data_IF_499744232451
#
_entry.id   IF_499744232451
#
_cell.length_a   1.000
_cell.length_b   1.000
_cell.length_c   1.000
_cell.angle_alpha   90.00
_cell.angle_beta   90.00
_cell.angle_gamma   90.00
#
_symmetry.space_group_name_H-M   'P 1'
#
loop_
_entity.id
_entity.type
_entity.pdbx_description
1 polymer ?
#
# COMPACT_ATOMS: atom_id res chain seq x y z
N UNK A 1 7.93 23.88 -11.23
CA UNK A 1 7.70 22.69 -10.19
C UNK A 1 6.84 21.40 -11.21
N UNK A 2 7.40 20.50 -11.00
CA UNK A 2 6.43 19.43 -11.78
C UNK A 2 5.27 19.03 -11.11
N UNK A 3 3.90 19.43 -11.70
CA UNK A 3 2.55 19.28 -10.81
C UNK A 3 2.50 17.80 -10.32
N UNK A 4 1.74 17.58 -9.40
CA UNK A 4 1.53 16.37 -8.98
C UNK A 4 0.25 15.08 -9.43
N UNK A 5 1.15 14.88 -10.53
CA UNK A 5 0.11 14.09 -11.56
C UNK A 5 -0.57 12.82 -10.86
N UNK A 6 -2.14 12.89 -11.05
CA UNK A 6 -2.92 11.67 -11.57
C UNK A 6 -2.53 10.71 -11.73
N UNK A 7 -1.60 9.86 -11.58
CA UNK A 7 -1.62 8.68 -12.40
C UNK A 7 -2.18 7.06 -12.37
N UNK A 8 -2.69 6.65 -13.39
CA UNK A 8 -3.85 5.32 -13.38
C UNK A 8 -2.34 3.91 -13.47
N UNK A 9 -2.95 3.44 -12.71
CA UNK A 9 -1.81 2.34 -12.08
C UNK A 9 -2.62 1.17 -12.76
N UNK A 10 -2.26 0.88 -13.88
CA UNK A 10 -2.69 -0.85 -14.46
C UNK A 10 -1.65 -1.33 -14.35
N UNK A 11 -2.07 -3.00 -13.33
CA UNK A 11 -0.76 -4.07 -13.67
C UNK A 11 -1.79 -5.10 -13.25
N UNK A 12 -1.41 -6.48 -13.65
CA UNK A 12 -1.56 -7.70 -13.52
C UNK A 12 -2.84 -7.77 -12.24
N UNK A 13 -4.09 -8.37 -12.21
CA UNK A 13 -4.62 -8.74 -11.16
C UNK A 13 -5.30 -9.91 -10.71
N UNK A 14 -6.07 -10.70 -12.36
CA UNK A 14 -6.00 -12.13 -11.87
C UNK A 14 -5.19 -12.81 -12.35
N UNK A 15 -5.45 -14.31 -11.64
CA UNK A 15 -4.17 -15.41 -11.46
C UNK A 15 -3.58 -15.69 -9.90
N UNK A 16 -2.61 -15.32 -9.91
CA UNK A 16 -1.63 -15.18 -8.47
C UNK A 16 -2.29 -13.92 -7.89
N UNK A 17 -3.48 -13.84 -7.38
CA UNK A 17 -3.97 -12.53 -7.32
C UNK A 17 -3.01 -11.67 -5.48
N UNK A 18 -2.41 -13.17 -4.94
CA UNK A 18 -1.75 -12.04 -3.49
C UNK A 18 -0.41 -11.76 -4.15
N UNK A 19 -0.08 -12.37 -4.74
CA UNK A 19 1.48 -11.82 -5.66
C UNK A 19 0.96 -10.61 -6.17
N UNK A 20 -0.02 -10.57 -7.26
CA UNK A 20 -0.65 -9.25 -8.19
C UNK A 20 -1.14 -8.24 -6.96
N UNK A 21 -1.61 -8.15 -6.29
CA UNK A 21 -2.43 -7.40 -5.01
C UNK A 21 -0.54 -7.00 -4.42
N UNK A 22 0.17 -7.66 -3.75
CA UNK A 22 1.26 -6.96 -3.41
C UNK A 22 2.27 -6.06 -4.67
N UNK A 23 2.27 -6.09 -5.70
CA UNK A 23 2.83 -5.96 -6.93
C UNK A 23 2.08 -4.39 -7.06
N UNK A 24 0.60 -4.51 -7.58
CA UNK A 24 0.46 -3.37 -7.48
C UNK A 24 0.24 -2.20 -6.38
N UNK A 25 0.22 -2.62 -5.25
CA UNK A 25 0.61 -1.55 -3.89
C UNK A 25 2.38 -1.18 -3.90
N UNK A 26 3.24 -2.10 -4.46
CA UNK A 26 4.41 -1.88 -4.84
C UNK A 26 4.62 -0.80 -5.92
N UNK A 27 3.70 -0.71 -6.82
CA UNK A 27 3.17 0.27 -8.53
C UNK A 27 3.04 1.43 -7.88
N UNK A 28 1.66 1.23 -6.65
CA UNK A 28 1.67 3.08 -6.12
C UNK A 28 2.60 3.27 -5.61
N UNK A 29 3.56 2.87 -4.47
CA UNK A 29 4.40 3.28 -4.01
C UNK A 29 5.64 4.24 -4.37
N UNK A 30 5.84 3.01 -6.01
CA UNK A 30 6.80 3.78 -6.56
C UNK A 30 6.54 5.12 -7.57
N UNK A 31 4.87 4.93 -7.70
CA UNK A 31 4.72 6.31 -8.14
C UNK A 31 4.66 7.38 -7.25
N UNK A 32 4.41 7.55 -5.79
CA UNK A 32 4.01 8.43 -4.70
C UNK A 32 5.98 8.60 -4.77
N UNK A 33 6.71 7.47 -4.66
CA UNK A 33 8.18 8.58 -4.98
C UNK A 33 8.73 9.10 -5.86
N UNK A 34 7.61 9.31 -7.18
CA UNK A 34 7.68 9.69 -8.24
C UNK A 34 7.42 11.03 -8.34
N UNK A 35 6.35 11.43 -7.37
CA UNK A 35 5.99 12.80 -6.54
C UNK A 35 4.28 12.59 -7.69
N UNK A 36 4.20 11.59 -7.87
CA UNK A 36 2.85 11.52 -8.07
C UNK A 36 1.59 10.97 -7.32
N UNK A 37 0.21 11.22 -7.81
CA UNK A 37 -0.72 10.50 -6.56
C UNK A 37 -1.69 9.67 -7.86
N UNK A 38 -1.10 7.94 -7.18
CA UNK A 38 -1.13 7.02 -8.01
C UNK A 38 -3.24 6.63 -7.45
N UNK A 39 -3.81 6.08 -8.78
CA UNK A 39 -5.33 5.34 -8.37
C UNK A 39 -4.97 3.96 -9.31
N UNK A 40 -5.00 2.40 -8.36
CA UNK A 40 -5.44 1.46 -8.93
C UNK A 40 -6.92 1.06 -8.67
N UNK A 41 -7.40 0.49 -9.40
CA UNK A 41 -9.07 0.78 -9.52
C UNK A 41 -8.98 -0.93 -8.98
N UNK A 42 -8.05 -1.42 -9.89
CA UNK A 42 -8.20 -3.30 -9.83
C UNK A 42 -7.29 -3.57 -8.40
N UNK A 43 -7.37 -2.70 -7.26
CA UNK A 43 -7.37 -2.92 -5.43
C UNK A 43 -8.56 -2.32 -4.80
N UNK A 44 -9.15 -1.94 -5.57
CA UNK A 44 -10.57 -0.77 -4.67
C UNK A 44 -12.14 -2.05 -5.79
N UNK A 45 -12.12 -1.86 -6.28
CA UNK A 45 -13.64 -2.65 -6.95
C UNK A 45 -13.94 -3.97 -6.77
N UNK A 46 -12.98 -5.22 -6.41
CA UNK A 46 -12.87 -6.14 -6.12
C UNK A 46 -12.96 -6.19 -4.77
N UNK A 47 -13.03 -5.08 -3.52
CA UNK A 47 -13.00 -5.27 -2.28
C UNK A 47 -14.79 -5.56 -2.21
N UNK A 48 -15.41 -5.46 -3.50
CA UNK A 48 -17.20 -4.98 -3.15
C UNK A 48 -18.16 -5.23 -4.99
N UNK A 49 -17.08 -6.10 -5.40
CA UNK A 49 -17.60 -6.67 -6.71
C UNK A 49 -17.09 -7.84 -6.56
N UNK A 50 -17.60 -9.00 -7.51
CA UNK A 50 -17.33 -9.94 -7.98
C UNK A 50 -16.58 -10.35 -9.16
N UNK A 51 -15.04 -10.14 -10.00
CA UNK A 51 -14.92 -10.33 -10.70
C UNK A 51 -14.74 -11.66 -11.66
N UNK A 52 -16.14 -12.39 -10.75
CA UNK A 52 -15.67 -14.00 -11.58
C UNK A 52 -17.15 -13.68 -12.30
N UNK A 53 -18.12 -12.94 -11.33
CA UNK A 53 -19.14 -12.27 -12.30
C UNK A 53 -18.93 -11.77 -13.46
N UNK A 54 -19.36 -12.25 -14.78
CA UNK A 54 -18.85 -11.12 -15.72
C UNK A 54 -19.82 -10.10 -15.81
N UNK A 55 -20.88 -9.72 -15.20
CA UNK A 55 -21.72 -8.31 -14.99
C UNK A 55 -21.32 -7.16 -14.17
N UNK A 56 -20.51 -7.96 -12.82
CA UNK A 56 -19.81 -7.31 -12.19
C UNK A 56 -18.53 -6.62 -12.61
N UNK A 57 -17.80 -7.78 -13.16
CA UNK A 57 -16.26 -7.24 -13.63
C UNK A 57 -16.57 -6.14 -14.65
N UNK A 58 -18.02 -5.97 -16.00
CA UNK A 58 -17.65 -5.34 -16.77
C UNK A 58 -18.30 -3.76 -15.77
N UNK A 59 -18.42 -3.86 -14.70
CA UNK A 59 -19.23 -2.69 -14.62
C UNK A 59 -18.20 -2.05 -13.68
N UNK A 60 -17.40 -2.97 -13.14
CA UNK A 60 -15.69 -2.76 -12.23
C UNK A 60 -14.81 -2.26 -13.46
N UNK A 61 -15.15 -2.56 -14.58
CA UNK A 61 -13.73 -2.16 -15.84
C UNK A 61 -14.77 -0.20 -16.42
N UNK A 62 -16.06 -0.54 -16.23
CA UNK A 62 -16.72 0.89 -16.77
C UNK A 62 -16.14 1.94 -15.49
N UNK A 63 -16.58 1.78 -14.17
CA UNK A 63 -16.04 2.72 -13.59
C UNK A 63 -14.43 2.88 -13.63
N UNK A 64 -13.31 2.38 -13.62
CA UNK A 64 -12.02 2.37 -14.17
C UNK A 64 -12.12 3.23 -14.73
N UNK A 65 -12.73 2.83 -16.15
CA UNK A 65 -12.78 3.88 -17.63
C UNK A 65 -12.90 5.25 -17.14
N UNK A 66 -13.70 5.34 -16.36
CA UNK A 66 -13.80 6.47 -15.94
C UNK A 66 -13.10 7.06 -15.01
N UNK A 67 -12.50 6.64 -14.04
CA UNK A 67 -11.06 6.97 -13.42
C UNK A 67 -10.22 6.94 -14.27
N UNK A 68 -10.16 6.28 -14.70
CA UNK A 68 -8.76 6.66 -15.86
C UNK A 68 -8.78 7.95 -16.77
N UNK A 69 -9.94 8.43 -17.51
CA UNK A 69 -10.57 9.72 -18.02
C UNK A 69 -10.13 10.81 -16.77
N UNK A 70 -10.13 10.73 -16.00
CA UNK A 70 -9.98 11.30 -14.91
C UNK A 70 -8.65 11.71 -14.29
N UNK A 71 -7.41 10.94 -15.69
CA UNK A 71 -5.71 10.92 -14.90
C UNK A 71 -5.21 11.81 -15.92
N UNK A 72 -3.90 11.96 -15.34
CA UNK A 72 -3.22 12.61 -16.95
C UNK A 72 -2.02 11.42 -17.00
N UNK A 73 -2.25 10.53 -16.37
CA UNK A 73 -1.03 9.47 -17.40
C UNK A 73 -1.90 8.12 -16.87
N UNK A 74 -1.51 7.28 -17.43
CA UNK A 74 -1.70 5.40 -17.56
C UNK A 74 -0.15 4.88 -17.50
N UNK A 75 0.28 4.46 -16.20
CA UNK A 75 1.55 3.87 -15.98
C UNK A 75 1.06 2.39 -16.23
N UNK A 76 1.62 1.64 -17.13
CA UNK A 76 1.52 -0.19 -17.69
C UNK A 76 2.65 -0.60 -16.84
N UNK A 77 2.23 -1.11 -15.73
CA UNK A 77 3.09 -1.80 -14.91
C UNK A 77 3.63 -3.24 -14.88
N UNK A 78 4.64 -3.71 -14.62
CA UNK A 78 4.69 -5.20 -14.57
C UNK A 78 5.61 -5.89 -16.16
N UNK A 79 5.84 -7.14 -15.82
CA UNK A 79 6.63 -7.71 -17.12
C UNK A 79 5.64 -8.93 -18.27
N UNK A 80 4.53 -8.45 -17.67
CA UNK A 80 3.27 -8.87 -19.07
C UNK A 80 2.18 -7.74 -19.07
N UNK A 81 1.52 -7.93 -19.55
CA UNK A 81 0.16 -7.10 -20.44
C UNK A 81 -1.10 -7.65 -20.36
N UNK A 82 -1.75 -8.22 -19.64
CA UNK A 82 -2.93 -8.70 -19.42
C UNK A 82 -4.74 -8.19 -20.06
N UNK A 83 -5.12 -9.30 -20.22
CA UNK A 83 -6.16 -8.93 -21.08
C UNK A 83 -6.90 -7.75 -20.56
N UNK A 84 -6.94 -7.20 -19.23
CA UNK A 84 -7.45 -6.07 -18.79
C UNK A 84 -6.61 -4.88 -18.71
N UNK A 85 -5.34 -4.99 -18.55
CA UNK A 85 -4.19 -3.99 -19.28
C UNK A 85 -4.62 -3.45 -20.23
N UNK A 86 -4.36 -4.67 -21.33
CA UNK A 86 -4.85 -4.06 -22.87
C UNK A 86 -6.16 -3.61 -22.34
N UNK A 87 -7.45 -3.72 -22.21
CA UNK A 87 -8.38 -2.50 -22.64
C UNK A 87 -8.21 -1.63 -22.22
N UNK A 88 -7.98 -1.43 -20.40
CA UNK A 88 -6.87 0.33 -20.16
C UNK A 88 -6.24 1.09 -20.77
N UNK A 89 -5.22 0.01 -21.46
CA UNK A 89 -4.03 0.87 -22.42
C UNK A 89 -4.86 0.86 -23.98
N UNK A 90 -6.13 0.48 -24.43
CA UNK A 90 -6.79 0.78 -25.88
C UNK A 90 -7.93 2.34 -25.17
N UNK A 91 -8.56 1.94 -24.42
CA UNK A 91 -9.13 3.50 -23.93
C UNK A 91 -8.23 4.32 -23.50
N UNK A 92 -7.07 4.47 -22.49
CA UNK A 92 -6.28 5.53 -22.72
C UNK A 92 -5.77 6.13 -23.91
N UNK A 93 -4.98 5.34 -24.89
CA UNK A 93 -4.73 5.54 -26.49
C UNK A 93 -5.98 6.20 -27.21
N UNK A 94 -7.46 5.97 -26.76
CA UNK A 94 -8.58 6.15 -27.61
C UNK A 94 -8.72 7.82 -26.96
N UNK A 95 -8.80 8.24 -25.78
CA UNK A 95 -8.86 8.98 -25.04
C UNK A 95 -7.49 10.28 -25.08
N UNK A 96 -6.27 9.91 -25.66
CA UNK A 96 -5.14 10.95 -25.86
C UNK A 96 -4.36 10.72 -24.37
N UNK A 97 -4.71 10.20 -23.45
CA UNK A 97 -3.90 9.97 -22.14
C UNK A 97 -2.65 9.02 -22.50
N UNK A 98 -1.37 10.16 -21.96
CA UNK A 98 -0.25 9.81 -22.21
C UNK A 98 0.06 8.18 -21.23
N UNK A 99 0.85 7.39 -22.15
CA UNK A 99 1.00 6.32 -21.44
C UNK A 99 2.78 5.67 -21.00
N UNK A 100 2.75 5.26 -20.06
CA UNK A 100 3.94 4.94 -19.11
C UNK A 100 4.50 3.92 -18.94
N UNK A 101 5.18 2.80 -19.45
CA UNK A 101 5.81 1.71 -19.56
C UNK A 101 6.49 1.62 -18.42
N UNK A 102 6.38 0.87 -17.20
CA UNK A 102 7.16 0.73 -15.97
C UNK A 102 7.41 -0.89 -16.01
N UNK A 103 8.98 -1.14 -15.89
CA UNK A 103 9.01 -2.70 -15.82
C UNK A 103 8.77 -3.26 -14.18
N UNK A 104 8.92 -4.32 -14.06
CA UNK A 104 8.92 -5.18 -12.76
C UNK A 104 9.89 -4.93 -12.18
N UNK A 105 10.96 -5.02 -12.26
CA UNK A 105 12.57 -4.38 -12.09
C UNK A 105 12.49 -3.09 -11.35
N UNK A 106 12.34 -1.86 -12.48
CA UNK A 106 11.95 -0.76 -11.83
C UNK A 106 11.46 -0.65 -10.53
N UNK A 107 10.02 -1.23 -10.47
CA UNK A 107 9.18 -1.17 -9.36
C UNK A 107 9.70 -1.90 -8.15
N UNK A 108 10.74 -3.25 -8.34
CA UNK A 108 11.24 -3.87 -7.37
C UNK A 108 12.50 -3.25 -7.29
N UNK A 109 13.58 -2.95 -8.21
CA UNK A 109 14.49 -2.22 -7.81
C UNK A 109 14.86 -0.69 -7.70
N UNK A 110 13.90 0.18 -7.95
CA UNK A 110 13.29 1.39 -7.15
C UNK A 110 13.25 1.47 -5.70
N UNK A 111 14.24 1.44 -4.83
CA UNK A 111 14.83 1.27 -3.53
C UNK A 111 13.13 0.76 -2.56
N UNK A 112 13.50 -0.32 -1.94
CA UNK A 112 12.86 -1.42 -0.94
C UNK A 112 13.26 0.25 0.19
N UNK A 113 11.58 1.00 0.42
CA UNK A 113 10.94 1.28 1.49
C UNK A 113 11.56 1.07 2.63
N UNK A 114 12.57 1.59 3.32
CA UNK A 114 13.97 0.99 4.75
C UNK A 114 12.50 0.65 5.50
N UNK A 115 12.21 -0.46 5.58
CA UNK A 115 10.81 -1.05 5.96
C UNK A 115 11.33 -1.40 7.68
N UNK A 116 10.88 -0.55 8.29
CA UNK A 116 11.09 -0.15 9.91
C UNK A 116 9.56 -1.54 10.05
N UNK A 117 10.67 -1.90 11.25
CA UNK A 117 9.84 -3.18 12.75
C UNK A 117 10.52 -2.32 13.38
N UNK A 118 8.48 -2.56 14.05
CA UNK A 118 9.11 -2.39 15.81
C UNK A 118 8.18 -2.97 16.76
N UNK A 119 8.44 -2.87 18.06
CA UNK A 119 7.36 -3.88 19.29
C UNK A 119 6.24 -3.68 19.78
N UNK A 120 5.09 -3.86 18.96
CA UNK A 120 3.40 -4.09 19.25
C UNK A 120 3.58 -4.79 20.87
N UNK A 121 3.12 -3.61 21.87
CA UNK A 121 2.32 -4.09 22.98
C UNK A 121 1.12 -4.22 22.80
N UNK A 122 0.53 -5.83 23.57
CA UNK A 122 -1.07 -5.94 23.75
C UNK A 122 -1.11 -6.41 25.50
N UNK A 123 -1.78 -5.46 25.71
CA UNK A 123 -2.20 -5.41 27.07
C UNK A 123 -4.13 -6.81 26.80
N UNK A 124 -4.19 -7.61 27.86
CA UNK A 124 -5.36 -8.65 27.66
C UNK A 124 -6.01 -8.10 28.59
N UNK A 125 -7.57 -7.75 28.41
CA UNK A 125 -8.70 -7.34 29.08
C UNK A 125 -8.94 -7.91 30.48
N UNK A 126 -7.89 -8.39 30.92
CA UNK A 126 -7.90 -9.40 32.50
C UNK A 126 -6.98 -8.16 33.27
N UNK A 127 -6.15 -6.79 32.68
CA UNK A 127 -5.36 -5.71 33.00
C UNK A 127 -6.56 -5.07 34.01
N UNK A 128 -6.04 -4.54 34.75
CA UNK A 128 -6.66 -3.38 35.81
C UNK A 128 -7.12 -2.11 34.80
N UNK A 129 -6.07 -2.14 33.89
CA UNK A 129 -6.26 -0.72 33.02
C UNK A 129 -7.12 -1.35 31.39
N UNK A 130 -7.78 -2.03 31.65
CA UNK A 130 -7.95 -2.59 30.42
C UNK A 130 -7.48 -3.17 29.28
N UNK A 131 -8.04 -3.74 28.53
CA UNK A 131 -7.02 -4.07 27.11
C UNK A 131 -7.12 -2.65 26.43
N UNK A 132 -5.39 -2.89 25.54
CA UNK A 132 -5.09 -1.68 24.89
C UNK A 132 -4.08 -2.39 23.90
N UNK A 133 -3.59 -1.96 23.03
CA UNK A 133 -2.40 -1.83 21.96
C UNK A 133 -2.14 -0.76 21.45
N UNK A 134 -0.72 -0.78 21.67
CA UNK A 134 0.28 0.53 21.31
C UNK A 134 1.80 0.17 20.85
N UNK A 135 2.66 0.55 20.25
CA UNK A 135 3.90 0.83 20.01
C UNK A 135 4.81 0.86 21.24
N UNK A 136 5.83 0.18 21.57
CA UNK A 136 6.53 0.58 22.64
C UNK A 136 7.49 1.64 22.19
N UNK A 137 7.66 2.57 22.81
CA UNK A 137 8.18 4.28 22.74
C UNK A 137 9.48 4.47 23.53
N UNK A 138 10.51 4.71 23.20
CA UNK A 138 11.66 5.49 24.08
C UNK A 138 11.45 6.92 23.81
N UNK A 139 11.97 7.92 24.55
CA UNK A 139 11.36 9.22 24.64
C UNK A 139 10.64 9.75 23.66
N UNK A 140 8.86 8.84 23.65
CA UNK A 140 7.96 9.36 23.18
C UNK A 140 7.70 9.19 21.93
N UNK A 141 8.78 8.60 20.99
CA UNK A 141 8.67 8.24 19.50
C UNK A 141 8.58 6.18 19.87
N UNK A 142 7.85 6.05 18.93
CA UNK A 142 7.89 4.61 18.64
C UNK A 142 9.21 4.13 18.14
N UNK A 143 9.58 3.00 19.37
CA UNK A 143 11.01 2.35 18.38
C UNK A 143 10.84 1.54 17.43
N UNK A 144 11.84 1.69 16.26
CA UNK A 144 12.15 1.21 15.08
C UNK A 144 13.27 0.22 15.34
N UNK A 145 13.63 -0.57 14.44
CA UNK A 145 14.39 -1.46 13.81
C UNK A 145 14.46 -1.76 12.38
N UNK A 146 15.47 -1.72 11.84
CA UNK A 146 15.54 -2.20 10.21
C UNK A 146 15.53 -3.65 10.17
N UNK A 147 15.38 -4.58 10.88
CA UNK A 147 15.08 -5.90 10.56
C UNK A 147 13.80 -6.87 11.36
N UNK A 148 13.24 -7.55 11.27
CA UNK A 148 12.49 -8.15 11.66
C UNK A 148 13.11 -8.88 13.13
N UNK A 149 13.85 -9.74 12.71
CA UNK A 149 14.83 -10.40 13.78
C UNK A 149 15.48 -9.82 14.82
N UNK A 150 15.48 -7.93 14.67
CA UNK A 150 16.28 -7.11 15.85
C UNK A 150 14.55 -6.85 16.70
N UNK A 151 13.82 -6.63 16.15
CA UNK A 151 12.25 -6.28 16.90
C UNK A 151 11.84 -7.37 17.35
N UNK A 152 11.67 -8.88 17.07
CA UNK A 152 11.61 -10.05 17.54
C UNK A 152 12.42 -10.24 18.90
N UNK A 153 13.45 -10.21 18.46
CA UNK A 153 14.94 -10.65 19.78
C UNK A 153 14.15 -9.56 21.00
N UNK A 154 13.96 -8.11 20.63
CA UNK A 154 13.62 -7.31 21.35
C UNK A 154 12.44 -7.79 22.03
N UNK A 155 11.46 -7.95 21.91
CA UNK A 155 10.33 -8.27 21.79
C UNK A 155 9.85 -9.83 22.80
N UNK A 156 11.18 -10.79 22.63
CA UNK A 156 11.31 -11.67 23.50
C UNK A 156 11.60 -11.32 24.76
N UNK A 157 13.02 -9.86 24.95
CA UNK A 157 13.76 -10.24 26.11
C UNK A 157 12.39 -9.03 26.79
N UNK A 158 11.39 -8.18 26.18
CA UNK A 158 10.63 -7.61 26.99
C UNK A 158 9.36 -8.80 27.69
N UNK A 159 8.79 -10.00 26.84
CA UNK A 159 8.32 -10.65 27.55
C UNK A 159 9.00 -11.73 28.61
N UNK A 160 10.32 -12.14 28.46
CA UNK A 160 10.87 -12.75 29.51
C UNK A 160 11.36 -11.93 30.77
N UNK A 161 11.34 -10.56 30.39
CA UNK A 161 11.63 -9.38 31.42
C UNK A 161 10.42 -8.88 32.61
N UNK A 162 9.34 -8.97 31.75
CA UNK A 162 8.21 -8.66 32.08
C UNK A 162 7.12 -9.43 32.99
N UNK A 163 7.26 -8.93 34.13
CA UNK A 163 6.50 -9.36 35.69
C UNK A 163 5.13 -9.37 35.62
N UNK A 164 4.11 -8.77 34.50
CA UNK A 164 2.63 -8.63 34.30
C UNK A 164 2.19 -9.43 33.54
N UNK A 165 1.61 -10.78 33.73
CA UNK A 165 1.18 -11.94 32.80
C UNK A 165 0.16 -11.39 31.73
N UNK A 166 -0.29 -10.29 32.31
CA UNK A 166 -1.17 -9.47 31.14
C UNK A 166 -0.51 -8.98 30.31
N UNK A 167 0.69 -8.65 29.51
CA UNK A 167 1.23 -7.67 28.93
C UNK A 167 2.08 -8.84 28.09
N UNK A 168 2.08 -8.74 26.56
CA UNK A 168 2.50 -9.39 25.30
C UNK A 168 3.06 -8.48 24.61
N UNK A 169 4.48 -8.84 23.91
CA UNK A 169 5.05 -8.21 22.96
C UNK A 169 5.38 -8.96 21.70
N UNK A 170 5.68 -8.44 20.80
CA UNK A 170 5.21 -8.99 19.52
C UNK A 170 5.77 -8.24 18.58
N UNK A 171 7.09 -8.34 17.53
CA UNK A 171 7.33 -7.73 16.63
C UNK A 171 6.09 -7.41 15.31
N UNK A 172 6.27 -6.21 14.63
CA UNK A 172 5.87 -6.06 13.69
C UNK A 172 6.07 -4.82 12.41
N UNK A 173 5.67 -5.34 11.83
CA UNK A 173 6.15 -4.11 10.34
C UNK A 173 5.44 -2.80 10.56
N UNK A 174 6.09 -1.95 10.84
CA UNK A 174 5.61 -0.58 10.50
C UNK A 174 4.60 -0.14 9.47
N UNK A 175 3.72 0.32 9.49
CA UNK A 175 3.22 0.77 8.29
C UNK A 175 3.73 2.37 7.70
N UNK A 176 4.54 2.74 6.60
CA UNK A 176 5.29 3.61 6.71
C UNK A 176 4.04 4.71 6.86
N UNK A 177 4.77 5.45 8.22
CA UNK A 177 4.22 6.75 8.39
C UNK A 177 3.85 7.86 7.12
N UNK A 178 2.97 7.92 6.64
CA UNK A 178 2.64 9.41 5.72
C UNK A 178 2.98 9.94 6.29
N UNK A 179 3.91 10.55 6.14
CA UNK A 179 4.07 11.92 6.61
C UNK A 179 3.25 13.72 6.37
N UNK A 180 1.98 13.37 6.98
CA UNK A 180 1.49 14.67 6.53
C UNK A 180 1.73 15.62 6.82
N UNK A 181 2.62 16.20 5.66
CA UNK A 181 3.21 17.45 5.64
C UNK A 181 2.41 18.30 6.15
N UNK A 182 3.01 19.35 7.39
CA UNK A 182 2.76 20.01 7.93
C UNK A 182 1.99 21.02 7.03
N UNK A 183 0.65 21.26 7.75
CA UNK A 183 -0.39 22.20 7.82
C UNK A 183 -1.46 22.58 6.05
N UNK A 184 -2.35 21.67 5.98
CA UNK A 184 -3.48 21.84 5.02
C UNK A 184 -4.33 23.04 6.39
N UNK A 185 -3.61 23.87 6.53
CA UNK A 185 -4.83 24.77 6.93
C UNK A 185 -5.84 25.34 5.68
N UNK A 186 -6.91 25.23 6.50
CA UNK A 186 -8.28 24.66 5.62
C UNK A 186 -8.91 26.61 6.42
N UNK A 187 -8.48 27.49 5.68
CA UNK A 187 -9.71 28.81 5.44
C UNK A 187 -10.79 28.35 5.03
N UNK A 188 -12.02 28.10 6.00
CA UNK A 188 -13.23 28.64 5.35
C UNK A 188 -13.71 30.04 5.33
#
# INVERSE_FOLDING_TARGET
>A
MSENKLVYIASPYAGDIQKNVEFAKAACRYAMEQNCTPVAVHLLYPQFLDDNDPVQRESGFHMGHRVLEACDELWLCGSRISTGMTMELREAKKLGIPVREISAEQIQGGFTMEKKYGVWAMRSAGSVCGAAQSWCKHGGKPMEFDTMEQAESYANQLNESCYSPNVRYAAKEMEPELNQGSGFSMRM
#
